data_IF_136238432716
#
_entry.id   IF_136238432716
#
_cell.length_a   1.000
_cell.length_b   1.000
_cell.length_c   1.000
_cell.angle_alpha   90.00
_cell.angle_beta   90.00
_cell.angle_gamma   90.00
#
_symmetry.space_group_name_H-M   'P 1'
#
loop_
_entity.id
_entity.type
_entity.pdbx_description
1 polymer ?
#
# COMPACT_ATOMS: atom_id res chain seq x y z
N UNK A 1 -17.94 7.16 -1.36
CA UNK A 1 -16.79 6.33 -0.38
C UNK A 1 -16.45 6.87 0.72
N UNK A 2 -16.13 5.74 1.55
CA UNK A 2 -15.13 6.31 2.79
C UNK A 2 -14.16 6.79 2.65
N UNK A 3 -13.63 8.32 2.90
CA UNK A 3 -12.24 8.72 2.81
C UNK A 3 -11.92 8.32 4.10
N UNK A 4 -10.62 7.99 4.52
CA UNK A 4 -10.18 8.20 6.40
C UNK A 4 -9.12 8.79 6.11
N UNK A 5 -8.73 9.97 7.13
CA UNK A 5 -7.85 10.85 7.24
C UNK A 5 -6.97 10.00 8.92
N UNK A 6 -6.17 10.28 9.04
CA UNK A 6 -5.69 9.66 9.85
C UNK A 6 -4.45 10.90 10.41
N UNK A 7 -4.40 11.83 11.24
CA UNK A 7 -3.80 12.51 11.58
C UNK A 7 -2.52 11.87 12.86
N UNK A 8 -1.50 12.33 12.17
CA UNK A 8 -0.79 11.44 13.29
C UNK A 8 0.32 12.89 13.68
N UNK A 9 0.01 13.10 15.25
CA UNK A 9 1.14 14.19 16.12
C UNK A 9 2.22 13.67 16.95
N UNK A 10 2.92 14.14 16.77
CA UNK A 10 4.52 13.96 17.59
C UNK A 10 4.75 15.27 18.66
N UNK A 11 5.80 15.12 19.78
CA UNK A 11 5.95 15.99 20.24
C UNK A 11 7.58 15.69 20.67
N UNK A 12 8.39 16.80 20.59
CA UNK A 12 9.61 17.05 21.45
C UNK A 12 10.53 15.28 20.84
N UNK A 13 10.72 14.49 20.02
CA UNK A 13 11.37 13.86 19.61
C UNK A 13 13.03 14.36 19.65
N UNK A 14 13.42 13.15 19.80
CA UNK A 14 14.91 13.22 20.32
C UNK A 14 15.57 13.97 19.06
N UNK A 15 14.92 12.67 17.93
CA UNK A 15 15.76 12.93 16.44
C UNK A 15 15.17 12.71 15.55
N UNK A 16 15.26 13.12 14.59
CA UNK A 16 14.30 12.82 12.79
C UNK A 16 14.19 11.80 13.04
N UNK A 17 12.79 11.66 12.99
CA UNK A 17 12.67 10.14 12.91
C UNK A 17 11.82 9.82 11.72
N UNK A 18 11.84 8.89 10.44
CA UNK A 18 11.19 8.80 9.65
C UNK A 18 10.12 7.69 9.91
N UNK A 19 9.07 7.08 10.02
CA UNK A 19 8.08 6.81 9.98
C UNK A 19 7.51 5.69 8.62
N UNK A 20 7.67 4.31 8.27
CA UNK A 20 7.07 3.83 7.14
C UNK A 20 5.82 3.41 7.89
N UNK A 21 4.96 3.40 6.58
CA UNK A 21 3.40 3.05 6.71
C UNK A 21 3.34 2.20 4.69
N UNK A 22 2.88 0.45 5.79
CA UNK A 22 2.64 -0.20 4.43
C UNK A 22 1.38 -1.68 4.95
N UNK A 23 0.71 -1.47 3.50
CA UNK A 23 -0.59 -2.78 4.28
C UNK A 23 0.01 -3.87 4.29
N UNK A 24 -0.34 -4.67 5.11
CA UNK A 24 -0.08 -6.13 5.73
C UNK A 24 -0.17 -6.83 4.30
N UNK A 25 0.44 -7.47 3.52
CA UNK A 25 0.55 -8.38 2.24
C UNK A 25 -0.65 -9.59 2.91
N UNK A 26 -1.25 -10.48 2.19
CA UNK A 26 -2.18 -11.55 2.13
C UNK A 26 -0.41 -12.74 2.61
N UNK A 27 -0.92 -13.35 3.70
CA UNK A 27 -0.33 -14.45 4.59
C UNK A 27 -0.25 -15.44 3.19
N UNK A 28 1.11 -15.52 2.69
CA UNK A 28 1.02 -16.64 1.65
C UNK A 28 2.26 -17.06 1.38
N UNK A 29 2.89 -18.31 1.01
CA UNK A 29 3.88 -18.81 0.87
C UNK A 29 5.00 -18.55 -0.28
N UNK A 30 3.96 -17.52 -0.83
CA UNK A 30 4.54 -16.79 -2.06
C UNK A 30 5.77 -15.71 -1.94
N UNK A 31 5.09 -14.60 -0.36
CA UNK A 31 5.62 -13.81 -0.15
C UNK A 31 7.05 -13.81 -0.01
N UNK A 32 7.69 -12.44 -0.75
CA UNK A 32 9.05 -12.10 -1.04
C UNK A 32 9.90 -12.93 -2.36
N UNK A 33 9.03 -14.11 -2.93
CA UNK A 33 9.13 -15.20 -4.17
C UNK A 33 8.73 -14.09 -5.41
N UNK A 34 7.53 -14.51 -5.57
CA UNK A 34 6.75 -13.75 -6.55
C UNK A 34 5.23 -12.90 -6.29
N UNK A 35 5.37 -12.22 -4.96
CA UNK A 35 5.02 -11.43 -4.55
C UNK A 35 5.24 -10.97 -3.16
N UNK A 36 5.10 -9.45 -3.51
CA UNK A 36 6.46 -8.57 -2.69
C UNK A 36 5.45 -7.43 -1.93
N UNK A 37 5.78 -6.57 -0.67
CA UNK A 37 4.73 -5.53 -0.05
C UNK A 37 5.86 -4.30 -1.08
N UNK A 38 4.76 -3.39 -1.29
CA UNK A 38 5.23 -2.28 -1.32
C UNK A 38 5.06 -1.28 -0.61
N UNK A 39 5.90 -0.36 -0.13
CA UNK A 39 5.80 0.99 0.89
C UNK A 39 4.87 1.98 0.29
N UNK A 40 4.00 2.25 0.86
CA UNK A 40 2.93 3.04 0.57
C UNK A 40 3.14 4.65 0.71
N UNK A 41 3.59 4.69 2.20
CA UNK A 41 3.72 6.26 2.66
C UNK A 41 5.13 6.29 3.33
N UNK A 42 6.15 7.51 3.17
CA UNK A 42 7.07 7.51 4.35
C UNK A 42 6.94 8.94 4.64
N UNK A 43 6.76 9.03 6.29
CA UNK A 43 6.73 10.04 7.25
C UNK A 43 8.00 10.51 7.94
N UNK A 44 8.75 11.74 7.58
CA UNK A 44 9.79 11.68 8.55
C UNK A 44 9.42 13.13 9.09
N UNK A 45 9.61 13.26 10.60
CA UNK A 45 9.28 14.00 11.55
C UNK A 45 10.33 14.34 12.10
N UNK A 46 10.41 15.89 12.29
CA UNK A 46 11.86 16.59 13.03
C UNK A 46 11.79 16.22 13.90
N UNK A 47 13.12 16.40 14.67
CA UNK A 47 13.22 16.72 16.15
C UNK A 47 12.95 17.77 16.90
N UNK A 48 12.50 17.99 18.19
CA UNK A 48 11.81 18.79 18.77
C UNK A 48 10.66 19.27 18.94
N UNK A 49 10.15 19.79 19.59
CA UNK A 49 8.74 20.80 19.31
C UNK A 49 7.53 20.23 18.79
N UNK A 50 6.49 20.38 18.22
CA UNK A 50 5.16 19.67 17.67
C UNK A 50 5.15 19.55 16.48
N UNK A 51 4.79 18.49 15.74
CA UNK A 51 5.09 17.97 14.58
C UNK A 51 3.58 17.12 14.35
N UNK A 52 2.93 17.78 13.03
CA UNK A 52 1.88 16.57 12.74
C UNK A 52 1.95 16.02 11.26
N UNK A 53 1.82 14.95 10.69
CA UNK A 53 1.61 14.69 9.71
C UNK A 53 -0.30 13.93 9.12
N UNK A 54 -0.68 14.44 8.14
CA UNK A 54 -1.82 13.94 7.92
C UNK A 54 -1.79 13.14 6.11
N UNK A 55 -2.38 11.42 6.79
CA UNK A 55 -2.04 10.53 5.48
C UNK A 55 -3.60 10.02 5.61
N UNK A 56 -4.46 10.07 4.16
CA UNK A 56 -5.11 9.86 3.62
C UNK A 56 -5.50 9.03 2.79
N UNK A 57 -6.75 8.11 3.28
CA UNK A 57 -6.73 6.93 2.10
C UNK A 57 -8.28 7.03 1.60
N UNK A 58 -8.22 6.26 0.87
CA UNK A 58 -9.37 6.18 0.07
C UNK A 58 -9.69 4.53 -0.77
N UNK A 59 -10.66 3.94 0.10
CA UNK A 59 -10.98 2.85 -0.58
C UNK A 59 -11.13 2.11 -1.96
N UNK A 60 -10.73 2.98 -2.78
CA UNK A 60 -10.58 2.89 -4.10
C UNK A 60 -9.77 1.79 -4.63
N UNK A 61 -9.87 0.41 -4.87
CA UNK A 61 -9.12 -0.16 -5.18
C UNK A 61 -8.70 -0.40 -6.89
N UNK A 62 -7.76 -0.51 -7.02
CA UNK A 62 -7.16 -0.84 -8.38
C UNK A 62 -6.12 -2.05 -8.92
N UNK A 63 -6.35 -2.45 -9.99
CA UNK A 63 -5.34 -3.15 -10.27
C UNK A 63 -4.45 -2.72 -11.52
N UNK A 64 -2.65 -2.64 -11.16
CA UNK A 64 -1.93 -1.77 -11.87
C UNK A 64 -0.67 -2.84 -12.48
N UNK A 65 -0.54 -2.58 -14.01
CA UNK A 65 0.85 -2.97 -15.01
C UNK A 65 1.85 -2.63 -14.19
N UNK A 66 2.52 -3.46 -13.53
CA UNK A 66 3.66 -2.51 -12.61
C UNK A 66 4.70 -2.56 -13.29
N UNK A 67 5.79 -1.73 -13.42
CA UNK A 67 6.91 -1.62 -13.13
C UNK A 67 8.19 -1.55 -12.19
N UNK A 68 9.20 -1.47 -12.34
CA UNK A 68 10.15 -1.52 -10.96
C UNK A 68 11.35 -0.67 -11.85
N UNK A 69 11.63 0.14 -11.47
CA UNK A 69 13.28 0.51 -11.50
C UNK A 69 14.05 0.17 -11.41
N UNK A 70 15.65 0.22 -11.25
CA UNK A 70 16.39 -0.02 -10.70
C UNK A 70 17.13 -0.13 -8.84
N UNK A 71 16.19 0.97 -8.27
CA UNK A 71 15.92 1.00 -6.98
C UNK A 71 15.12 0.22 -6.54
N UNK A 72 14.57 -0.53 -6.94
CA UNK A 72 12.89 -1.31 -7.13
C UNK A 72 11.94 -0.40 -6.42
N UNK A 73 11.79 0.98 -6.91
CA UNK A 73 10.62 1.79 -6.99
C UNK A 73 9.15 1.14 -8.05
N UNK A 74 8.07 1.12 -7.68
CA UNK A 74 6.92 0.68 -8.23
C UNK A 74 6.43 1.88 -8.80
N UNK A 75 5.97 1.24 -10.19
CA UNK A 75 5.26 2.49 -10.64
C UNK A 75 4.18 1.68 -11.92
N UNK A 76 3.22 2.11 -12.08
CA UNK A 76 2.38 1.62 -12.85
C UNK A 76 2.10 2.30 -14.20
N UNK A 77 2.37 1.37 -15.40
CA UNK A 77 1.99 2.34 -16.74
C UNK A 77 0.90 2.17 -16.85
N UNK A 78 -0.31 1.85 -16.46
CA UNK A 78 -1.70 1.62 -16.54
C UNK A 78 -2.55 1.01 -15.26
N UNK A 79 -3.55 1.41 -14.89
CA UNK A 79 -4.48 0.71 -14.06
C UNK A 79 -5.81 0.66 -14.60
N UNK A 80 -6.27 -0.12 -13.65
CA UNK A 80 -8.19 -0.16 -13.59
C UNK A 80 -8.67 -0.42 -12.38
N UNK A 81 -9.54 0.67 -11.59
CA UNK A 81 -10.24 0.19 -10.76
C UNK A 81 -10.78 -0.77 -10.50
N UNK A 82 -11.47 -1.69 -9.77
CA UNK A 82 -12.02 -2.80 -9.49
C UNK A 82 -12.80 -2.68 -7.66
N UNK A 83 -13.74 -3.53 -7.66
CA UNK A 83 -14.25 -3.73 -6.38
C UNK A 83 -14.12 -4.96 -5.80
N UNK A 84 -14.49 -5.56 -4.56
CA UNK A 84 -14.50 -6.60 -4.04
C UNK A 84 -15.41 -7.73 -5.24
N UNK A 85 -15.10 -9.28 -5.36
CA UNK A 85 -15.89 -9.52 -6.75
C UNK A 85 -15.38 -9.53 -8.20
N UNK A 86 -14.75 -8.32 -8.29
CA UNK A 86 -14.29 -8.08 -9.76
C UNK A 86 -13.25 -8.86 -10.56
N UNK A 87 -13.65 -8.89 -11.24
CA UNK A 87 -12.23 -9.59 -12.70
C UNK A 87 -12.12 -9.20 -13.75
N UNK A 88 -10.80 -8.69 -13.85
CA UNK A 88 -10.60 -7.97 -15.25
C UNK A 88 -9.35 -8.69 -15.93
N UNK A 89 -8.64 -8.04 -16.82
CA UNK A 89 -7.41 -8.54 -17.41
C UNK A 89 -6.42 -7.54 -18.27
N UNK A 90 -5.30 -7.76 -18.35
CA UNK A 90 -4.63 -6.78 -19.22
C UNK A 90 -4.05 -8.13 -20.28
N UNK A 91 -4.03 -7.15 -21.25
CA UNK A 91 -3.67 -7.58 -22.80
C UNK A 91 -3.14 -6.55 -23.52
N UNK A 92 -2.35 -6.90 -24.39
CA UNK A 92 -1.31 -5.93 -24.99
C UNK A 92 -0.12 -6.43 -25.44
N UNK A 93 0.67 -6.23 -26.04
CA UNK A 93 2.16 -6.21 -26.44
C UNK A 93 2.91 -5.78 -26.20
N UNK A 94 4.31 -5.99 -26.37
CA UNK A 94 5.12 -5.07 -25.47
C UNK A 94 5.58 -3.59 -25.61
N UNK A 95 5.52 -3.17 -24.24
CA UNK A 95 5.15 -1.87 -23.89
C UNK A 95 4.01 -1.22 -23.91
N UNK A 96 3.11 -1.70 -24.87
CA UNK A 96 1.59 -1.30 -24.64
C UNK A 96 0.79 -2.26 -24.58
N UNK A 97 0.31 -2.43 -22.74
CA UNK A 97 -0.28 -2.80 -21.96
C UNK A 97 -1.98 -2.48 -21.77
N UNK A 98 -3.05 -2.95 -21.65
CA UNK A 98 -4.16 -2.23 -21.48
C UNK A 98 -5.18 -3.23 -20.50
N UNK A 99 -5.91 -2.43 -19.55
CA UNK A 99 -6.67 -3.42 -18.63
C UNK A 99 -8.08 -3.59 -19.40
N UNK A 100 -8.55 -4.48 -19.56
CA UNK A 100 -9.84 -4.84 -20.23
C UNK A 100 -11.26 -4.49 -19.48
N UNK A 101 -12.17 -4.67 -19.95
CA UNK A 101 -13.38 -4.41 -19.09
C UNK A 101 -13.22 -5.18 -17.98
N UNK A 102 -14.06 -4.72 -16.94
CA UNK A 102 -14.14 -4.68 -15.61
C UNK A 102 -15.70 -5.82 -15.55
N UNK A 103 -15.02 -6.99 -14.94
CA UNK A 103 -16.70 -8.17 -15.13
C UNK A 103 -16.77 -8.73 -13.45
N UNK A 104 -18.55 -8.84 -13.04
CA UNK A 104 -18.14 -8.76 -11.39
C UNK A 104 -18.78 -10.11 -11.40
N UNK A 105 -17.96 -10.93 -10.39
CA UNK A 105 -18.36 -12.45 -10.13
C UNK A 105 -19.65 -12.39 -8.50
N UNK A 106 -20.74 -13.01 -9.08
CA UNK A 106 -21.80 -12.68 -8.02
C UNK A 106 -21.21 -13.46 -6.62
N UNK A 107 -20.98 -14.56 -6.64
CA UNK A 107 -20.33 -15.84 -5.97
C UNK A 107 -18.76 -15.55 -5.03
N UNK A 108 -18.08 -14.56 -5.35
CA UNK A 108 -16.86 -14.19 -4.77
C UNK A 108 -16.55 -12.94 -4.42
N UNK A 109 -15.68 -12.61 -3.30
CA UNK A 109 -15.17 -11.48 -2.78
C UNK A 109 -14.10 -11.40 -3.16
N UNK A 110 -13.49 -12.25 -3.95
CA UNK A 110 -12.11 -12.53 -4.54
C UNK A 110 -11.52 -11.50 -5.48
N UNK A 111 -10.66 -10.18 -5.58
CA UNK A 111 -10.50 -10.00 -6.88
C UNK A 111 -9.59 -10.68 -7.98
N UNK A 112 -9.84 -10.83 -9.37
CA UNK A 112 -9.20 -11.71 -9.82
C UNK A 112 -8.73 -10.90 -11.05
N UNK A 113 -7.28 -10.66 -11.12
CA UNK A 113 -6.36 -10.40 -12.50
C UNK A 113 -6.20 -10.80 -13.22
N UNK A 114 -6.34 -11.22 -15.03
CA UNK A 114 -5.57 -12.10 -15.78
C UNK A 114 -4.76 -11.73 -16.49
N UNK A 115 -3.63 -12.60 -16.33
CA UNK A 115 -2.43 -11.58 -17.72
C UNK A 115 -3.10 -12.55 -18.89
N UNK A 116 -3.96 -12.22 -19.93
CA UNK A 116 -3.92 -12.37 -21.22
C UNK A 116 -3.42 -12.18 -22.13
N UNK A 117 -2.06 -11.34 -21.81
CA UNK A 117 -0.84 -11.17 -22.55
C UNK A 117 -0.34 -12.81 -23.40
N UNK A 118 1.07 -12.60 -24.01
CA UNK A 118 1.48 -13.71 -24.64
C UNK A 118 2.94 -14.00 -24.01
N UNK A 119 3.25 -12.97 -22.98
CA UNK A 119 4.51 -12.90 -21.94
C UNK A 119 4.25 -12.95 -20.51
N UNK A 120 5.26 -13.47 -19.74
CA UNK A 120 5.14 -12.49 -18.64
C UNK A 120 4.41 -10.91 -18.21
N UNK A 121 4.20 -10.61 -16.86
CA UNK A 121 3.91 -9.79 -16.43
C UNK A 121 3.85 -9.29 -14.97
N UNK A 122 4.39 -8.13 -14.76
CA UNK A 122 4.27 -7.99 -13.72
C UNK A 122 3.07 -7.06 -12.82
N UNK A 123 2.13 -7.15 -11.80
CA UNK A 123 0.65 -6.94 -11.63
C UNK A 123 1.16 -6.67 -10.19
N UNK A 124 0.27 -5.27 -10.05
CA UNK A 124 0.10 -4.84 -8.39
C UNK A 124 -1.62 -4.71 -8.52
N UNK A 125 -1.64 -4.53 -6.98
CA UNK A 125 -2.86 -4.06 -6.34
C UNK A 125 -2.46 -2.73 -5.44
N UNK A 126 -3.09 -2.18 -5.40
CA UNK A 126 -3.20 -0.82 -4.66
C UNK A 126 -4.54 0.18 -4.76
N UNK A 127 -3.72 1.55 -4.62
CA UNK A 127 -5.41 2.43 -4.35
C UNK A 127 -5.05 3.53 -5.35
N UNK A 128 -6.26 4.43 -6.20
CA UNK A 128 -6.91 5.11 -6.82
C UNK A 128 -6.72 6.07 -5.64
N UNK A 129 -6.00 7.47 -6.00
CA UNK A 129 -6.27 8.69 -5.55
C UNK A 129 -6.64 9.65 -6.08
N UNK A 130 -7.29 11.19 -5.86
CA UNK A 130 -7.48 11.88 -7.18
C UNK A 130 -8.93 11.62 -7.62
N UNK A 131 -8.95 12.30 -8.77
CA UNK A 131 -10.09 12.43 -9.71
C UNK A 131 -9.83 12.66 -11.07
N UNK A 132 -10.29 12.45 -12.49
CA UNK A 132 -10.07 13.07 -13.67
C UNK A 132 -7.97 12.86 -13.83
N UNK A 133 -7.92 14.14 -14.46
CA UNK A 133 -6.03 14.50 -14.67
C UNK A 133 -5.15 14.24 -13.52
N UNK A 134 -5.93 14.25 -12.64
CA UNK A 134 -5.08 14.36 -10.98
C UNK A 134 -5.24 13.00 -10.21
N UNK A 135 -5.73 11.69 -10.89
CA UNK A 135 -5.92 10.35 -10.44
C UNK A 135 -4.67 10.12 -10.74
N UNK A 136 -4.23 9.41 -9.37
CA UNK A 136 -2.91 8.91 -9.63
C UNK A 136 -2.71 7.32 -8.66
N UNK A 137 -2.49 6.41 -9.15
CA UNK A 137 -2.19 4.91 -8.73
C UNK A 137 -0.76 4.73 -7.49
N UNK A 138 -1.65 4.18 -6.32
CA UNK A 138 -0.40 3.85 -5.59
C UNK A 138 -0.48 2.29 -5.21
N UNK A 139 0.49 1.59 -5.84
CA UNK A 139 0.90 -0.09 -5.25
C UNK A 139 1.00 -0.12 -4.11
N UNK A 140 0.54 -1.18 -3.22
CA UNK A 140 0.55 -1.65 -1.92
C UNK A 140 0.99 -3.09 -2.49
N UNK A 141 0.75 -3.59 -3.42
CA UNK A 141 1.50 -4.93 -3.44
C UNK A 141 1.72 -5.37 -4.81
N UNK A 142 2.97 -6.20 -5.36
CA UNK A 142 3.52 -6.28 -6.48
C UNK A 142 3.23 -8.13 -6.56
N UNK A 143 2.90 -8.39 -7.58
CA UNK A 143 2.87 -10.05 -8.21
C UNK A 143 4.24 -10.12 -9.75
N UNK A 144 5.37 -10.24 -9.37
CA UNK A 144 6.39 -10.29 -10.59
C UNK A 144 6.01 -11.73 -11.32
N UNK A 145 6.50 -11.58 -12.43
CA UNK A 145 6.03 -12.34 -13.43
C UNK A 145 5.20 -13.41 -13.73
N UNK A 146 3.69 -12.98 -13.71
CA UNK A 146 3.14 -13.67 -13.73
C UNK A 146 3.03 -14.40 -15.16
N UNK A 147 2.48 -15.84 -15.62
CA UNK A 147 2.53 -16.13 -16.79
C UNK A 147 1.70 -15.65 -17.69
N UNK A 148 1.84 -15.78 -18.74
CA UNK A 148 0.98 -15.94 -19.58
C UNK A 148 -0.14 -16.39 -19.24
N UNK A 149 -1.14 -16.33 -19.64
CA UNK A 149 -2.60 -17.01 -19.47
C UNK A 149 -2.94 -17.53 -18.10
N UNK A 150 -2.19 -17.38 -17.44
CA UNK A 150 -2.47 -17.23 -15.56
C UNK A 150 -3.03 -15.98 -15.20
N UNK A 151 -3.23 -16.32 -13.82
CA UNK A 151 -4.20 -15.01 -13.23
C UNK A 151 -3.72 -14.98 -11.68
N UNK A 152 -3.28 -13.31 -11.17
CA UNK A 152 -3.26 -13.32 -9.43
C UNK A 152 -5.05 -13.07 -8.67
N UNK A 153 -5.18 -14.07 -8.33
CA UNK A 153 -6.40 -13.96 -7.33
C UNK A 153 -6.26 -13.57 -5.74
N UNK A 154 -6.91 -11.91 -5.27
CA UNK A 154 -6.48 -11.43 -4.03
C UNK A 154 -7.71 -11.33 -3.37
N UNK A 155 -7.94 -11.34 -1.92
CA UNK A 155 -8.61 -10.30 -1.14
C UNK A 155 -7.67 -9.17 -0.60
N UNK A 156 -8.37 -8.40 -0.47
CA UNK A 156 -7.70 -7.28 0.25
C UNK A 156 -8.38 -6.64 1.52
N UNK A 157 -7.95 -6.79 2.67
CA UNK A 157 -8.09 -6.35 4.06
C UNK A 157 -7.16 -4.98 4.30
N UNK A 158 -7.58 -3.48 4.47
CA UNK A 158 -6.71 -2.50 4.48
C UNK A 158 -6.09 -2.42 6.01
N UNK A 159 -5.24 -3.82 6.08
CA UNK A 159 -4.21 -3.22 7.92
C UNK A 159 -3.53 -2.75 7.35
N UNK A 160 -2.83 -1.44 7.84
CA UNK A 160 -2.23 -0.34 7.97
C UNK A 160 -1.04 -0.73 9.05
N UNK A 161 0.13 -0.95 8.77
CA UNK A 161 1.22 -0.57 9.97
C UNK A 161 2.33 -0.24 9.79
N UNK A 162 3.03 0.33 10.67
CA UNK A 162 3.74 1.19 10.99
C UNK A 162 5.26 0.44 11.77
N UNK A 163 6.40 1.71 10.96
CA UNK A 163 7.50 0.87 11.18
C UNK A 163 8.55 2.05 11.37
N UNK A 164 9.79 2.71 12.48
CA UNK A 164 10.51 3.03 12.11
C UNK A 164 11.67 2.87 11.29
N UNK A 165 11.86 3.35 10.42
CA UNK A 165 12.88 3.28 9.57
C UNK A 165 13.88 4.17 8.80
N UNK A 166 15.17 4.45 8.29
CA UNK A 166 15.72 4.98 7.26
C UNK A 166 15.75 4.78 5.94
N UNK A 167 15.84 4.13 5.79
CA UNK A 167 16.44 3.28 4.60
C UNK A 167 15.16 3.37 3.14
N UNK A 168 13.90 2.99 3.59
CA UNK A 168 13.04 2.95 2.79
C UNK A 168 12.35 4.16 1.90
N UNK A 169 12.24 4.41 0.88
CA UNK A 169 11.08 5.22 -0.39
C UNK A 169 10.25 4.86 -0.80
N UNK A 170 8.95 5.91 -0.67
CA UNK A 170 7.47 5.81 -1.08
C UNK A 170 7.88 5.05 -2.48
N UNK A 171 6.65 3.82 -2.55
CA UNK A 171 6.68 2.99 -3.70
C UNK A 171 7.54 1.84 -4.14
N UNK A 172 8.65 1.76 -2.81
CA UNK A 172 9.67 1.02 -2.61
C UNK A 172 9.09 -0.49 -2.70
N UNK A 173 9.58 -1.71 -3.34
CA UNK A 173 8.83 -3.11 -3.13
C UNK A 173 9.88 -3.45 -2.34
N UNK A 174 9.71 -4.23 -0.95
CA UNK A 174 9.79 -4.77 -0.31
C UNK A 174 10.42 -6.31 -0.45
N UNK A 175 11.90 -6.48 -0.90
CA UNK A 175 12.21 -8.04 -0.78
C UNK A 175 12.37 -9.25 0.05
N UNK A 176 12.51 -8.62 1.57
CA UNK A 176 12.66 -9.22 2.27
C UNK A 176 11.62 -8.45 4.30
N UNK A 177 11.48 -9.20 4.94
CA UNK A 177 11.33 -8.79 6.26
C UNK A 177 11.69 -7.23 6.33
N UNK A 178 11.13 -6.24 7.01
CA UNK A 178 11.53 -5.09 7.49
C UNK A 178 12.02 -5.39 8.76
N UNK A 179 13.69 -4.90 8.99
CA UNK A 179 14.53 -5.52 10.18
C UNK A 179 13.95 -5.30 11.76
N UNK A 180 12.81 -3.89 11.52
CA UNK A 180 12.56 -3.53 13.07
C UNK A 180 10.65 -3.94 13.18
N UNK A 181 10.32 -4.56 14.21
CA UNK A 181 9.22 -4.60 14.47
C UNK A 181 8.08 -3.30 14.06
N UNK A 182 7.09 -3.78 14.08
CA UNK A 182 6.06 -2.73 13.56
C UNK A 182 5.65 -2.12 14.71
N UNK A 183 5.42 -0.91 14.69
CA UNK A 183 5.28 -0.02 16.46
C UNK A 183 3.40 0.30 16.34
N UNK A 184 2.90 -0.29 15.18
CA UNK A 184 1.35 0.12 15.22
C UNK A 184 0.52 -0.90 14.46
N UNK A 185 -0.60 -1.34 14.19
CA UNK A 185 -1.15 -1.79 13.06
C UNK A 185 -2.64 -1.63 13.38
N UNK A 186 -3.66 -1.35 12.35
CA UNK A 186 -4.57 -1.52 12.11
C UNK A 186 -5.46 -1.57 11.22
N UNK A 187 -6.63 -2.15 11.62
CA UNK A 187 -7.71 -2.39 10.37
C UNK A 187 -8.44 -0.88 9.94
N UNK A 188 -8.12 -0.52 9.06
CA UNK A 188 -8.85 0.68 8.39
C UNK A 188 -10.08 1.18 8.22
N UNK A 189 -10.55 -0.35 7.77
CA UNK A 189 -12.47 -0.39 8.27
C UNK A 189 -12.83 -0.35 9.25
N UNK A 190 -12.12 -0.38 10.77
CA UNK A 190 -12.83 -0.03 11.62
C UNK A 190 -12.43 1.18 12.20
N UNK A 191 -11.61 2.55 11.64
CA UNK A 191 -11.85 3.30 11.99
C UNK A 191 -12.70 4.24 11.74
N UNK A 192 -12.88 5.62 12.56
CA UNK A 192 -13.80 6.72 11.78
C UNK A 192 -13.34 7.47 10.53
N UNK A 193 -14.01 8.24 10.24
CA UNK A 193 -13.61 8.88 8.43
C UNK A 193 -11.87 10.21 9.30
N UNK A 194 -12.61 10.16 10.18
CA UNK A 194 -11.14 11.02 10.87
C UNK A 194 -10.70 10.78 12.08
N UNK A 195 -9.15 10.44 12.28
CA UNK A 195 -9.04 9.91 13.58
C UNK A 195 -7.66 10.87 13.59
N UNK A 196 -7.24 10.60 15.39
CA UNK A 196 -5.79 11.43 15.83
C UNK A 196 -5.13 9.92 16.53
N UNK A 197 -3.81 10.17 15.85
CA UNK A 197 -2.73 9.34 16.32
C UNK A 197 -1.82 10.08 17.58
N UNK A 198 -1.38 10.07 18.48
CA UNK A 198 -0.19 10.48 18.95
C UNK A 198 1.25 9.25 18.69
N UNK A 199 2.47 9.62 17.81
CA UNK A 199 3.43 8.95 17.62
C UNK A 199 4.58 9.50 18.72
N UNK A 200 4.72 8.91 19.32
CA UNK A 200 5.61 8.81 20.58
C UNK A 200 7.32 7.82 20.96
N UNK A 201 8.34 8.70 20.98
CA UNK A 201 9.37 8.48 21.50
C UNK A 201 9.23 8.08 23.16
N UNK A 202 9.51 6.89 23.75
CA UNK A 202 9.71 7.10 25.47
C UNK A 202 10.85 7.20 25.48
N UNK A 203 11.03 8.23 26.61
CA UNK A 203 12.50 8.82 26.99
C UNK A 203 13.30 7.75 27.69
N UNK A 204 12.87 6.60 28.73
CA UNK A 204 13.45 5.96 29.30
C UNK A 204 14.08 4.97 28.12
N UNK A 205 13.52 4.40 27.46
CA UNK A 205 13.97 3.16 26.90
C UNK A 205 14.43 3.46 25.03
N UNK A 206 13.74 4.98 24.54
CA UNK A 206 14.41 5.05 23.47
C UNK A 206 12.88 4.62 22.35
N UNK A 207 12.32 3.64 22.87
CA UNK A 207 11.16 2.71 21.98
C UNK A 207 10.41 4.04 21.43
N UNK A 208 9.40 3.27 20.09
CA UNK A 208 8.58 3.93 19.62
C UNK A 208 7.39 3.13 19.89
N UNK A 209 6.21 4.24 20.04
CA UNK A 209 4.85 3.51 19.80
C UNK A 209 3.70 4.76 18.78
N UNK A 210 2.53 4.33 18.38
CA UNK A 210 1.48 4.96 17.84
C UNK A 210 0.12 4.64 18.59
N UNK A 211 -0.26 5.87 19.61
CA UNK A 211 -1.46 5.45 20.32
C UNK A 211 -2.96 6.23 19.44
N UNK A 212 -3.75 5.98 20.06
CA UNK A 212 -4.85 6.38 19.52
C UNK A 212 -5.12 8.01 20.18
N UNK A 213 -5.00 9.09 19.84
CA UNK A 213 -4.44 10.73 20.65
C UNK A 213 -6.52 10.78 21.60
N UNK A 214 -6.40 10.34 22.42
CA UNK A 214 -7.25 11.02 23.21
C UNK A 214 -7.87 12.67 22.84
N UNK A 215 -9.16 12.29 22.55
CA UNK A 215 -10.30 13.22 22.28
C UNK A 215 -10.07 14.44 24.27
N UNK A 216 -9.42 15.61 23.63
CA UNK A 216 -9.16 16.35 25.11
C UNK A 216 -10.93 17.31 25.17
#
# INVERSE_FOLDING_TARGET
MATKTLNFYTYNLQRDTTVMLMFQPPNSGKLYKDQFPVVWKIITFRAGGHAKAVVRYAARLAFGYAQADDENLVDSSAWVEVKSGDITSVTGDYGVKRFGEVSRRQDTRLLVCKNNTKERANLSIGFVKGDGLDQRYEPTLLWTGVGAKSNITAQFTPVLTAYVTRDYKESQMLRGEVETDPIWSQDLNMLDDVTSWNFVEDGASGSFFIERANSI
#
